data_IF_537827792489
#
_entry.id   IF_537827792489
#
_cell.length_a   1.000
_cell.length_b   1.000
_cell.length_c   1.000
_cell.angle_alpha   90.00
_cell.angle_beta   90.00
_cell.angle_gamma   90.00
#
_symmetry.space_group_name_H-M   'P 1'
#
loop_
_entity.id
_entity.type
_entity.pdbx_description
1 polymer ?
#
# COMPACT_ATOMS: atom_id res chain seq x y z
N UNK A 1 10.34 29.42 -12.65
CA UNK A 1 8.84 29.05 -13.38
C UNK A 1 8.02 28.66 -12.99
N UNK A 2 6.66 29.68 -13.75
CA UNK A 2 5.31 29.51 -13.14
C UNK A 2 4.92 27.54 -13.37
N UNK A 3 4.14 27.49 -12.18
CA UNK A 3 3.86 26.46 -11.34
C UNK A 3 2.69 25.71 -13.13
N UNK A 4 1.83 27.09 -13.41
CA UNK A 4 0.82 26.22 -14.69
C UNK A 4 1.39 26.11 -16.18
N UNK A 5 2.75 27.12 -16.32
CA UNK A 5 3.79 26.55 -17.22
C UNK A 5 4.05 25.07 -17.66
N UNK A 6 4.63 25.05 -16.26
CA UNK A 6 5.06 23.36 -16.65
C UNK A 6 4.53 22.10 -16.38
N UNK A 7 3.49 22.55 -15.42
CA UNK A 7 1.99 21.47 -15.67
C UNK A 7 2.09 21.55 -16.91
N UNK A 8 1.64 22.63 -17.84
CA UNK A 8 0.88 22.86 -19.59
C UNK A 8 2.89 22.11 -20.37
N UNK A 9 3.64 22.23 -20.55
CA UNK A 9 4.97 22.09 -20.63
C UNK A 9 5.21 19.99 -20.76
N UNK A 10 5.20 19.54 -19.23
CA UNK A 10 5.22 18.13 -18.54
C UNK A 10 3.60 17.58 -19.61
N UNK A 11 2.50 18.18 -19.35
CA UNK A 11 1.40 17.79 -19.59
C UNK A 11 1.63 17.11 -21.89
N UNK A 12 1.95 18.35 -22.82
CA UNK A 12 2.61 17.89 -23.55
C UNK A 12 3.85 17.34 -23.94
N UNK A 13 4.58 17.01 -23.34
CA UNK A 13 5.40 15.98 -23.54
C UNK A 13 5.33 14.44 -23.03
N UNK A 14 4.44 14.52 -22.22
CA UNK A 14 4.03 13.11 -22.00
C UNK A 14 2.92 13.07 -23.24
N UNK A 15 2.04 13.60 -23.59
CA UNK A 15 1.22 13.29 -24.54
C UNK A 15 1.90 13.01 -25.95
N UNK A 16 2.85 13.82 -26.71
CA UNK A 16 4.11 13.73 -27.56
C UNK A 16 4.54 12.27 -27.43
N UNK A 17 5.23 11.76 -25.88
CA UNK A 17 5.90 11.04 -25.91
C UNK A 17 4.80 9.28 -26.25
N UNK A 18 3.48 9.81 -25.77
CA UNK A 18 2.77 8.65 -25.76
C UNK A 18 2.51 8.16 -27.29
N UNK A 19 1.92 9.20 -28.32
CA UNK A 19 1.67 9.00 -29.52
C UNK A 19 2.67 9.14 -30.58
N UNK A 20 3.84 8.93 -29.96
CA UNK A 20 5.39 8.81 -30.48
C UNK A 20 5.80 6.89 -30.30
N UNK A 21 5.71 6.68 -29.37
CA UNK A 21 5.35 5.42 -29.01
C UNK A 21 4.62 4.40 -29.56
N UNK A 22 3.57 5.07 -29.52
CA UNK A 22 1.99 4.31 -30.15
C UNK A 22 1.40 2.89 -29.12
N UNK A 23 2.14 3.34 -27.57
CA UNK A 23 2.01 2.24 -26.34
C UNK A 23 1.12 2.60 -25.46
N UNK A 24 0.24 2.49 -24.89
CA UNK A 24 -0.59 2.90 -23.22
C UNK A 24 1.03 2.51 -22.67
N UNK A 25 0.82 3.37 -21.38
CA UNK A 25 1.59 3.84 -20.39
C UNK A 25 1.70 1.95 -19.26
N UNK A 26 2.47 2.08 -18.91
CA UNK A 26 2.37 1.24 -17.32
C UNK A 26 2.17 2.29 -16.19
N UNK A 27 1.60 2.00 -15.27
CA UNK A 27 1.54 3.07 -14.18
C UNK A 27 2.03 2.61 -12.90
N UNK A 28 2.78 3.01 -12.27
CA UNK A 28 3.69 2.50 -10.88
C UNK A 28 3.17 3.21 -9.81
N UNK A 29 2.40 2.56 -9.14
CA UNK A 29 1.99 3.36 -8.15
C UNK A 29 2.31 2.90 -6.56
N UNK A 30 2.49 3.49 -5.39
CA UNK A 30 3.21 4.01 -4.55
C UNK A 30 2.22 4.31 -3.07
N UNK A 31 2.52 4.36 -1.83
CA UNK A 31 1.59 4.25 -1.10
C UNK A 31 1.60 5.96 -0.83
N UNK A 32 2.08 6.97 -1.26
CA UNK A 32 1.58 7.87 -1.93
C UNK A 32 0.18 8.47 -2.08
N UNK A 33 -0.31 7.24 -3.33
CA UNK A 33 -1.32 7.43 -3.75
C UNK A 33 -2.20 6.84 -2.88
N UNK A 34 -2.23 5.89 -2.19
CA UNK A 34 -2.88 5.68 -0.84
C UNK A 34 -3.59 6.54 0.14
N UNK A 35 -2.43 7.54 0.48
CA UNK A 35 -2.19 8.59 0.69
C UNK A 35 -2.89 9.67 0.78
N UNK A 36 -3.09 9.61 -0.84
CA UNK A 36 -4.00 11.05 -1.04
C UNK A 36 -4.90 10.47 -1.24
N UNK A 37 -6.11 9.48 -1.68
CA UNK A 37 -6.84 9.39 -2.15
C UNK A 37 -7.69 8.76 -1.01
N UNK A 38 -7.49 8.23 0.31
CA UNK A 38 -8.14 7.20 1.22
C UNK A 38 -7.74 7.53 2.63
N UNK A 39 -6.67 8.24 2.56
CA UNK A 39 -5.72 9.10 3.81
C UNK A 39 -5.10 7.73 4.76
N UNK A 40 -4.75 6.27 3.74
CA UNK A 40 -3.94 6.16 4.22
C UNK A 40 -2.51 6.24 4.94
N UNK A 41 -2.15 5.75 5.87
CA UNK A 41 -1.06 5.84 6.70
C UNK A 41 0.48 5.45 5.68
N UNK A 42 1.58 6.21 5.56
CA UNK A 42 2.69 6.11 4.80
C UNK A 42 3.49 4.91 5.87
N UNK A 43 4.74 4.77 5.25
CA UNK A 43 5.46 3.45 5.90
C UNK A 43 5.90 4.02 7.59
N UNK A 44 6.04 5.57 7.45
CA UNK A 44 6.69 6.01 8.20
C UNK A 44 5.35 5.62 10.00
N UNK A 45 4.46 6.52 9.62
CA UNK A 45 2.79 6.58 10.07
C UNK A 45 2.49 5.16 10.66
N UNK A 46 2.36 4.13 9.63
CA UNK A 46 2.28 3.24 9.76
C UNK A 46 3.59 2.09 11.04
N UNK A 47 4.14 2.40 10.92
CA UNK A 47 5.37 1.50 11.91
C UNK A 47 4.98 2.27 13.27
N UNK A 48 4.86 3.96 13.03
CA UNK A 48 4.47 4.49 14.54
C UNK A 48 3.40 3.68 15.56
N UNK A 49 2.28 3.94 14.16
CA UNK A 49 0.87 3.52 14.38
C UNK A 49 1.01 2.13 15.45
N UNK A 50 1.50 1.16 14.69
CA UNK A 50 2.14 -0.54 14.97
C UNK A 50 2.73 -0.54 16.27
N UNK A 51 3.91 0.71 16.21
CA UNK A 51 4.63 0.80 17.88
C UNK A 51 3.78 1.00 18.89
N UNK A 52 2.87 1.76 18.91
CA UNK A 52 1.94 2.30 19.67
C UNK A 52 1.01 1.06 20.11
N UNK A 53 0.65 0.54 19.17
CA UNK A 53 -0.27 -0.71 19.72
C UNK A 53 0.20 -1.95 20.39
N UNK A 54 1.43 -2.54 20.08
CA UNK A 54 1.66 -3.46 20.52
C UNK A 54 2.81 -3.47 21.95
N UNK A 55 2.33 -3.98 22.45
CA UNK A 55 3.34 -3.80 24.21
C UNK A 55 4.68 -4.27 24.52
N UNK A 56 4.66 -4.97 23.78
CA UNK A 56 6.26 -5.57 23.49
C UNK A 56 7.08 -4.70 22.60
N UNK A 57 6.54 -3.57 22.19
CA UNK A 57 7.88 -2.70 21.68
C UNK A 57 7.84 -1.83 22.26
N UNK A 58 9.42 -1.90 23.26
CA UNK A 58 9.59 -1.26 24.13
C UNK A 58 10.11 0.50 24.02
N UNK A 59 10.24 0.61 22.56
CA UNK A 59 10.84 1.75 22.00
C UNK A 59 10.30 2.39 21.12
N UNK A 60 9.95 3.83 20.99
CA UNK A 60 9.05 4.32 19.47
C UNK A 60 9.93 4.23 18.27
N UNK A 61 9.07 4.57 16.99
CA UNK A 61 9.54 4.79 15.82
C UNK A 61 11.00 5.31 15.77
N UNK A 62 10.78 6.46 16.20
CA UNK A 62 12.67 7.29 16.42
C UNK A 62 13.47 6.57 16.61
N UNK A 63 13.07 5.78 17.69
CA UNK A 63 14.72 5.34 18.37
C UNK A 63 15.31 4.31 17.25
N UNK A 64 14.59 3.49 16.33
CA UNK A 64 14.91 2.79 15.77
C UNK A 64 15.41 3.05 14.60
N UNK A 65 15.13 4.63 14.14
CA UNK A 65 15.31 5.36 13.13
C UNK A 65 16.53 5.48 13.11
N UNK A 66 17.11 6.63 14.74
CA UNK A 66 18.49 6.65 15.29
C UNK A 66 18.99 5.55 14.88
N UNK A 67 18.87 4.43 15.39
CA UNK A 67 19.77 3.68 15.08
C UNK A 67 19.91 2.84 13.52
N UNK A 68 19.74 4.12 12.85
CA UNK A 68 20.27 3.55 11.49
C UNK A 68 19.76 2.32 10.78
N UNK A 69 18.49 1.79 11.54
CA UNK A 69 17.93 0.89 10.74
C UNK A 69 16.93 1.23 9.55
N UNK A 70 16.77 0.44 8.70
CA UNK A 70 15.74 0.54 7.28
C UNK A 70 14.44 -0.01 7.89
N UNK A 71 13.21 0.99 6.68
CA UNK A 71 11.77 0.14 7.60
C UNK A 71 11.54 -1.03 7.61
N UNK A 72 12.23 -1.92 6.08
CA UNK A 72 12.19 -3.40 6.44
C UNK A 72 12.41 -3.99 7.80
N UNK A 73 13.73 -3.48 8.39
CA UNK A 73 14.57 -3.93 9.48
C UNK A 73 13.28 -3.70 10.53
N UNK A 74 13.09 -2.85 10.85
CA UNK A 74 12.21 -2.52 11.99
C UNK A 74 10.99 -2.88 12.08
N UNK A 75 10.74 -3.31 10.50
CA UNK A 75 9.02 -4.13 10.33
C UNK A 75 9.72 -5.99 10.98
N UNK A 76 10.79 -6.37 10.73
CA UNK A 76 11.03 -7.37 11.23
C UNK A 76 11.22 -7.45 12.41
N UNK A 77 11.54 -6.52 13.42
CA UNK A 77 12.12 -6.45 15.06
C UNK A 77 10.43 -6.67 15.41
N UNK A 78 9.00 -5.36 14.63
CA UNK A 78 8.09 -5.39 14.76
C UNK A 78 7.24 -6.54 15.14
N UNK A 79 7.59 -7.44 13.81
CA UNK A 79 6.69 -8.93 13.77
C UNK A 79 7.39 -9.96 14.82
N UNK A 80 8.57 -9.73 15.89
CA UNK A 80 9.03 -10.94 16.14
C UNK A 80 7.87 -10.48 17.72
N UNK A 81 7.81 -8.81 18.15
CA UNK A 81 7.64 -8.01 18.91
C UNK A 81 5.65 -8.76 19.07
N UNK A 82 5.08 -8.93 17.73
CA UNK A 82 3.72 -8.83 18.05
C UNK A 82 3.34 -10.47 17.88
N UNK A 83 4.81 -11.61 17.70
CA UNK A 83 4.20 -12.95 17.78
C UNK A 83 4.84 -13.15 19.33
N UNK A 84 5.67 -12.51 20.01
CA UNK A 84 5.58 -12.34 21.51
C UNK A 84 4.27 -12.16 22.61
N UNK A 85 3.87 -10.96 21.94
CA UNK A 85 2.13 -10.75 22.65
C UNK A 85 1.60 -11.41 21.91
N UNK A 86 1.61 -12.12 21.08
CA UNK A 86 0.05 -12.72 20.84
C UNK A 86 0.36 -14.26 21.65
N UNK A 87 1.44 -14.63 21.71
CA UNK A 87 1.25 -16.08 22.76
C UNK A 87 1.15 -15.70 24.15
N UNK A 88 1.43 -14.31 24.77
CA UNK A 88 1.37 -13.88 25.90
C UNK A 88 -0.45 -13.19 26.37
N UNK A 89 -0.09 -12.31 26.19
CA UNK A 89 -1.51 -11.32 26.98
C UNK A 89 -2.57 -11.13 25.36
N UNK A 90 -1.92 -10.77 24.48
CA UNK A 90 -2.52 -10.62 23.12
C UNK A 90 -3.59 -11.71 22.02
N UNK A 91 -3.61 -13.14 22.93
CA UNK A 91 -4.41 -13.70 22.37
C UNK A 91 -5.71 -13.61 21.69
N UNK A 92 -6.04 -12.84 21.95
CA UNK A 92 -7.70 -12.42 22.21
C UNK A 92 -7.71 -11.36 21.26
N UNK A 93 -6.78 -10.89 20.40
CA UNK A 93 -6.34 -10.18 19.30
C UNK A 93 -6.61 -10.71 18.05
N UNK A 94 -6.26 -12.09 18.08
CA UNK A 94 -5.87 -12.33 16.86
C UNK A 94 -6.63 -13.86 16.71
N UNK A 95 -6.97 -14.07 15.74
CA UNK A 95 -7.82 -15.19 15.15
C UNK A 95 -7.09 -17.15 15.67
N UNK A 96 -7.79 -17.73 15.58
CA UNK A 96 -7.05 -19.19 16.63
C UNK A 96 -6.01 -20.01 15.53
N UNK A 97 -6.87 -19.50 14.68
CA UNK A 97 -5.59 -20.43 13.39
C UNK A 97 -4.26 -19.89 13.35
N UNK A 98 -4.21 -18.93 13.62
CA UNK A 98 -2.82 -18.33 13.27
C UNK A 98 -1.70 -18.63 14.49
N UNK A 99 -2.31 -19.72 15.37
CA UNK A 99 -1.24 -20.42 16.16
C UNK A 99 -1.10 -21.83 15.74
N UNK A 100 -1.36 -22.27 14.64
CA UNK A 100 -0.98 -23.58 13.93
C UNK A 100 0.51 -23.51 13.70
N UNK A 101 1.17 -24.66 13.96
CA UNK A 101 2.25 -24.81 13.78
C UNK A 101 2.97 -24.53 12.02
N UNK A 102 1.85 -24.54 10.96
CA UNK A 102 2.42 -24.23 9.88
C UNK A 102 2.16 -23.21 9.94
N UNK A 103 1.82 -21.79 10.05
CA UNK A 103 1.91 -20.45 9.97
C UNK A 103 3.02 -19.89 10.30
N UNK A 104 3.61 -18.63 9.37
CA UNK A 104 4.87 -18.06 9.38
C UNK A 104 5.03 -17.42 11.14
N UNK A 105 5.56 -16.91 11.35
CA UNK A 105 5.79 -15.81 12.75
C UNK A 105 5.54 -14.78 12.20
N UNK A 106 5.21 -13.94 11.14
CA UNK A 106 5.08 -12.76 10.56
C UNK A 106 3.95 -12.28 10.80
N UNK A 107 2.89 -13.53 11.03
CA UNK A 107 1.05 -13.54 10.13
C UNK A 107 0.50 -12.86 11.07
N UNK A 108 0.89 -12.01 12.60
CA UNK A 108 0.45 -11.39 13.78
C UNK A 108 0.78 -10.05 13.15
N UNK A 109 1.79 -9.31 12.39
CA UNK A 109 2.55 -8.22 12.39
C UNK A 109 1.66 -8.00 11.20
N UNK A 110 1.16 -9.22 10.21
CA UNK A 110 0.93 -8.81 8.92
C UNK A 110 -0.78 -8.46 9.41
N UNK A 111 -1.28 -8.57 9.88
CA UNK A 111 -3.19 -9.39 10.55
C UNK A 111 -3.00 -7.84 11.20
N UNK A 112 -2.36 -7.17 12.09
CA UNK A 112 -2.27 -5.88 12.74
C UNK A 112 -2.19 -5.05 11.32
N UNK A 113 -1.69 -5.11 10.48
CA UNK A 113 -1.26 -4.20 8.96
C UNK A 113 -2.72 -4.42 8.53
N UNK A 114 -3.10 -5.70 7.97
CA UNK A 114 -4.43 -5.60 7.38
C UNK A 114 -5.37 -4.98 8.44
N UNK A 115 -5.88 -5.39 9.49
CA UNK A 115 -6.49 -4.01 10.35
C UNK A 115 -6.38 -2.95 10.23
N UNK A 116 -5.51 -2.46 9.87
CA UNK A 116 -5.61 -0.74 9.28
C UNK A 116 -5.67 -0.24 7.96
N UNK A 117 -5.58 -1.30 7.08
CA UNK A 117 -5.61 -0.97 5.60
C UNK A 117 -7.04 -1.73 5.42
N UNK A 118 -8.08 -2.50 5.83
CA UNK A 118 -8.95 -3.17 5.14
C UNK A 118 -10.67 -1.93 4.52
N UNK A 119 -10.49 -0.48 5.66
CA UNK A 119 -11.47 -0.18 5.26
C UNK A 119 -11.35 1.17 4.41
N UNK A 120 -9.77 1.03 3.93
CA UNK A 120 -9.49 1.90 2.86
C UNK A 120 -9.93 1.77 1.59
N UNK A 121 -10.77 2.55 0.83
CA UNK A 121 -11.05 2.39 -0.32
C UNK A 121 -11.87 4.20 -0.49
N UNK A 122 -12.76 3.74 -1.64
CA UNK A 122 -14.05 4.71 -2.09
C UNK A 122 -15.06 4.41 -1.13
N UNK A 123 -15.72 5.03 -0.78
CA UNK A 123 -17.45 5.16 -0.08
C UNK A 123 -17.80 3.90 -0.75
N UNK A 124 -18.98 3.13 -0.75
CA UNK A 124 -20.20 2.73 -0.99
C UNK A 124 -20.82 3.21 -2.10
N UNK A 125 -20.47 4.68 -2.96
CA UNK A 125 -20.78 5.10 -4.35
C UNK A 125 -19.95 5.32 -5.03
N UNK A 126 -18.83 4.69 -4.71
CA UNK A 126 -17.32 5.07 -5.35
C UNK A 126 -17.05 6.29 -5.48
N UNK A 127 -16.55 6.81 -4.33
CA UNK A 127 -16.45 8.70 -4.36
C UNK A 127 -15.31 8.74 -3.54
N UNK A 128 -13.52 8.96 -3.64
CA UNK A 128 -12.75 9.29 -2.66
C UNK A 128 -12.66 10.52 -1.69
N UNK A 129 -14.76 11.01 -1.17
CA UNK A 129 -14.64 11.97 -0.54
C UNK A 129 -14.73 13.31 -1.12
N UNK A 130 -14.17 13.55 -2.22
CA UNK A 130 -14.67 14.79 -3.09
C UNK A 130 -14.27 14.97 -4.53
N UNK A 131 -15.37 16.16 -5.07
CA UNK A 131 -15.52 15.85 -6.51
C UNK A 131 -13.73 16.46 -6.91
N UNK A 132 -13.11 16.79 -6.41
CA UNK A 132 -11.59 17.14 -6.70
C UNK A 132 -11.16 15.08 -7.21
N UNK A 133 -11.06 14.50 -5.92
CA UNK A 133 -10.32 13.81 -6.36
C UNK A 133 -11.13 12.59 -6.89
N UNK A 134 -12.37 12.56 -6.70
CA UNK A 134 -13.18 11.51 -7.72
C UNK A 134 -12.63 12.31 -9.57
N UNK A 135 -12.74 13.67 -10.04
CA UNK A 135 -12.37 13.57 -10.95
C UNK A 135 -10.75 13.42 -11.48
N UNK A 136 -9.84 13.69 -10.30
CA UNK A 136 -8.76 13.06 -10.47
C UNK A 136 -8.39 11.36 -11.14
N UNK A 137 -9.61 10.71 -10.32
CA UNK A 137 -9.02 9.40 -10.22
C UNK A 137 -9.76 8.97 -11.33
N UNK A 138 -10.84 9.61 -12.28
CA UNK A 138 -11.30 9.07 -13.28
C UNK A 138 -10.85 9.72 -14.46
N UNK A 139 -9.50 10.76 -14.59
CA UNK A 139 -8.64 11.10 -15.59
C UNK A 139 -7.64 9.67 -15.06
N UNK A 140 -7.65 9.39 -14.53
CA UNK A 140 -6.40 8.54 -14.31
C UNK A 140 -6.60 7.00 -14.93
N UNK A 141 -8.22 7.07 -14.68
CA UNK A 141 -9.23 5.91 -14.98
C UNK A 141 -8.47 5.69 -16.84
N UNK A 142 -8.87 6.90 -17.11
CA UNK A 142 -9.19 7.46 -18.81
C UNK A 142 -8.00 7.22 -19.86
N UNK A 143 -6.79 7.35 -18.75
CA UNK A 143 -5.74 6.76 -19.45
C UNK A 143 -5.64 5.34 -19.81
N UNK A 144 -6.40 4.79 -19.37
CA UNK A 144 -6.64 2.82 -19.86
C UNK A 144 -5.20 2.57 -19.95
N UNK A 145 -3.93 2.31 -18.33
CA UNK A 145 -2.88 1.44 -18.91
C UNK A 145 -2.70 0.87 -19.68
N UNK A 146 -1.45 0.45 -20.01
CA UNK A 146 -0.88 -1.11 -20.40
C UNK A 146 -1.58 -2.38 -19.25
N UNK A 147 -0.90 -1.63 -17.83
CA UNK A 147 -0.84 -2.64 -16.54
C UNK A 147 -0.54 -1.26 -15.47
N UNK A 148 -1.22 -1.63 -14.47
CA UNK A 148 -0.52 -1.21 -13.13
C UNK A 148 -0.24 -1.73 -12.67
N UNK A 149 1.17 -1.74 -11.56
CA UNK A 149 2.17 -1.70 -11.13
C UNK A 149 2.34 -1.30 -9.58
N UNK A 150 1.60 -2.08 -7.94
CA UNK A 150 1.85 -1.62 -7.04
C UNK A 150 2.73 -2.04 -6.03
N UNK A 151 3.33 -1.14 -5.14
CA UNK A 151 4.23 -1.44 -4.01
C UNK A 151 3.24 -1.38 -2.46
N UNK A 152 1.90 -1.16 -2.84
CA UNK A 152 0.86 -1.04 -2.14
C UNK A 152 0.45 -2.43 -1.13
N UNK A 153 0.08 -2.49 0.06
CA UNK A 153 -0.97 -3.84 0.72
C UNK A 153 -2.20 -3.64 0.81
N UNK A 154 -2.67 -2.48 0.51
CA UNK A 154 -4.50 -1.96 0.26
C UNK A 154 -4.42 -2.84 -0.59
N UNK A 155 -6.00 -2.91 -1.31
CA UNK A 155 -7.25 -2.96 -1.99
C UNK A 155 -7.60 -1.73 -3.06
N UNK A 156 -7.09 -0.72 -2.72
CA UNK A 156 -7.94 0.38 -3.32
C UNK A 156 -7.52 0.37 -4.75
N UNK A 157 -6.56 -0.56 -5.50
CA UNK A 157 -6.29 -0.11 -6.98
C UNK A 157 -7.58 -1.30 -7.42
N UNK A 158 -8.27 -2.44 -7.08
CA UNK A 158 -8.82 -3.32 -7.45
C UNK A 158 -10.54 -2.50 -8.42
N UNK A 159 -11.30 -1.95 -7.18
CA UNK A 159 -12.03 -1.35 -7.40
C UNK A 159 -11.99 -0.19 -8.66
N UNK A 160 -10.99 0.19 -8.30
CA UNK A 160 -10.66 1.58 -9.77
C UNK A 160 -10.23 1.09 -10.95
N UNK A 161 -9.82 -0.32 -11.74
CA UNK A 161 -9.28 -1.23 -12.33
C UNK A 161 -10.11 -2.44 -12.47
N UNK A 162 -11.25 -2.48 -12.20
CA UNK A 162 -11.68 -4.14 -12.11
C UNK A 162 -11.43 -4.71 -13.65
N UNK A 163 -11.10 -4.26 -14.79
CA UNK A 163 -11.01 -4.97 -15.64
C UNK A 163 -9.54 -5.69 -15.38
N UNK A 164 -8.83 -5.36 -14.60
CA UNK A 164 -7.35 -6.02 -14.29
C UNK A 164 -7.67 -6.99 -13.42
N UNK A 165 -7.07 -8.18 -13.52
CA UNK A 165 -6.87 -9.00 -13.26
C UNK A 165 -5.39 -8.88 -11.83
N UNK A 166 -5.56 -8.81 -10.73
CA UNK A 166 -4.60 -9.12 -9.62
C UNK A 166 -3.97 -9.97 -9.71
N UNK A 167 -2.51 -9.61 -9.84
CA UNK A 167 -1.23 -10.41 -9.90
C UNK A 167 -0.80 -10.92 -8.89
N UNK A 168 -1.11 -11.27 -7.23
CA UNK A 168 -0.13 -10.89 -5.98
C UNK A 168 1.36 -12.05 -5.93
N UNK A 169 2.29 -11.84 -5.92
CA UNK A 169 3.72 -12.34 -5.38
C UNK A 169 4.18 -12.84 -6.50
N UNK A 170 5.56 -13.03 -6.62
CA UNK A 170 6.47 -13.32 -7.47
C UNK A 170 5.88 -15.01 -8.31
N UNK A 171 5.26 -15.74 -7.46
CA UNK A 171 4.81 -17.22 -7.99
C UNK A 171 4.22 -17.46 -9.50
N UNK A 172 3.08 -16.00 -8.98
CA UNK A 172 2.67 -16.27 -10.51
C UNK A 172 3.09 -15.91 -11.84
N UNK A 173 4.06 -14.60 -12.04
CA UNK A 173 4.61 -14.05 -12.69
C UNK A 173 5.59 -14.85 -13.44
N UNK A 174 6.01 -16.44 -12.68
CA UNK A 174 7.09 -17.27 -13.22
C UNK A 174 6.11 -18.66 -14.36
N UNK A 175 4.83 -18.74 -14.11
CA UNK A 175 4.36 -19.42 -14.90
C UNK A 175 3.32 -18.55 -15.95
N UNK A 176 3.38 -17.17 -16.12
CA UNK A 176 2.98 -16.81 -17.23
C UNK A 176 3.50 -16.54 -18.64
N UNK A 177 4.78 -17.45 -18.77
CA UNK A 177 5.44 -17.75 -19.50
C UNK A 177 5.32 -18.87 -20.37
N UNK A 178 4.64 -19.74 -19.63
CA UNK A 178 4.52 -21.28 -20.41
C UNK A 178 3.61 -21.86 -21.35
#
# INVERSE_FOLDING_TARGET
VDYQQYKSDVCADVGKTMVAKGCQPILFIGAGFSKRYCGALNWEELLTALGKECPEIEHEYAYYRQSKKTMPQIGSIFAQCYKEWAWKDGRAFFPDEFFAPSIGEDIFLKYAVVQKLKDLGPDRNGSFGSKELDAEVNALKSINPHAVISTNYDQILEPMFPEYAPIVGQQVIRHAYM
#
